data_IF_527453297666
#
_entry.id   IF_527453297666
#
_cell.length_a   1.000
_cell.length_b   1.000
_cell.length_c   1.000
_cell.angle_alpha   90.00
_cell.angle_beta   90.00
_cell.angle_gamma   90.00
#
_symmetry.space_group_name_H-M   'P 1'
#
loop_
_entity.id
_entity.type
_entity.pdbx_description
1 polymer ?
#
# COMPACT_ATOMS: atom_id res chain seq x y z
N UNK A 1 46.32 -60.52 -25.06
CA UNK A 1 46.37 -59.43 -24.40
C UNK A 1 45.52 -58.32 -25.00
N UNK A 2 44.52 -58.35 -23.80
CA UNK A 2 43.50 -57.49 -23.93
C UNK A 2 43.40 -55.97 -23.04
N UNK A 3 43.04 -55.31 -23.34
CA UNK A 3 43.32 -54.20 -22.50
C UNK A 3 41.78 -53.13 -22.65
N UNK A 4 40.88 -53.54 -21.58
CA UNK A 4 39.79 -53.53 -21.40
C UNK A 4 39.60 -51.76 -21.11
N UNK A 5 39.00 -51.09 -21.60
CA UNK A 5 38.19 -49.88 -21.82
C UNK A 5 37.65 -49.67 -20.83
N UNK A 6 37.68 -49.03 -19.62
CA UNK A 6 36.58 -48.68 -18.89
C UNK A 6 36.08 -47.21 -19.22
N UNK A 7 34.79 -47.28 -19.53
CA UNK A 7 34.00 -46.12 -19.77
C UNK A 7 33.38 -45.29 -18.41
N UNK A 8 33.99 -44.64 -17.73
CA UNK A 8 33.08 -43.56 -16.76
C UNK A 8 32.38 -42.59 -17.47
N UNK A 9 30.86 -43.39 -17.09
CA UNK A 9 29.76 -42.28 -17.21
C UNK A 9 29.31 -41.35 -15.87
N UNK A 10 29.82 -40.44 -16.34
CA UNK A 10 29.46 -39.06 -15.04
C UNK A 10 28.11 -38.58 -15.12
N UNK A 11 27.39 -39.41 -14.36
CA UNK A 11 25.80 -39.05 -14.38
C UNK A 11 25.90 -37.08 -13.66
N UNK A 12 25.61 -36.50 -14.90
CA UNK A 12 25.57 -34.68 -14.23
C UNK A 12 23.98 -34.41 -13.48
N UNK A 13 23.99 -34.70 -11.85
CA UNK A 13 22.98 -33.97 -11.66
C UNK A 13 22.91 -32.59 -11.86
N UNK A 14 21.63 -32.34 -12.89
CA UNK A 14 21.14 -30.91 -12.82
C UNK A 14 20.05 -30.57 -11.68
N UNK A 15 20.76 -29.69 -10.32
CA UNK A 15 19.44 -29.26 -9.53
C UNK A 15 18.75 -28.22 -10.47
N UNK A 16 17.79 -28.79 -10.42
CA UNK A 16 16.54 -27.08 -10.86
C UNK A 16 16.11 -26.61 -9.94
N UNK A 17 16.31 -25.63 -9.47
CA UNK A 17 16.03 -24.82 -8.47
C UNK A 17 14.46 -24.43 -8.45
N UNK A 18 13.93 -24.96 -7.50
CA UNK A 18 12.25 -24.86 -7.11
C UNK A 18 12.46 -23.29 -6.84
N UNK A 19 12.27 -22.12 -7.30
CA UNK A 19 11.83 -20.89 -6.65
C UNK A 19 10.69 -20.55 -7.53
N UNK A 20 9.80 -21.04 -6.75
CA UNK A 20 7.98 -19.92 -7.10
C UNK A 20 6.95 -20.84 -6.28
N UNK A 21 7.11 -20.44 -5.30
CA UNK A 21 5.73 -20.68 -4.50
C UNK A 21 5.53 -19.82 -3.08
N UNK A 22 5.91 -18.40 -2.92
CA UNK A 22 5.26 -17.45 -2.19
C UNK A 22 3.85 -16.48 -2.71
N UNK A 23 3.99 -16.59 -4.22
CA UNK A 23 2.75 -15.70 -4.58
C UNK A 23 1.54 -16.15 -4.69
N UNK A 24 0.94 -17.18 -3.85
CA UNK A 24 -0.36 -17.53 -4.30
C UNK A 24 -0.99 -17.61 -2.89
N UNK A 25 -1.17 -16.86 -2.53
CA UNK A 25 -1.73 -16.47 -1.40
C UNK A 25 -1.81 -15.11 -0.64
N UNK A 26 -1.93 -14.02 -1.22
CA UNK A 26 -1.98 -12.81 -0.94
C UNK A 26 -3.15 -12.30 -1.11
N UNK A 27 -3.82 -11.75 0.32
CA UNK A 27 -4.94 -11.38 0.32
C UNK A 27 -5.67 -10.56 -0.86
N UNK A 28 -6.66 -10.58 -0.95
CA UNK A 28 -7.42 -9.66 -2.48
C UNK A 28 -8.09 -8.39 -1.76
N UNK A 29 -8.14 -7.61 -2.85
CA UNK A 29 -9.17 -6.68 -2.82
C UNK A 29 -10.60 -6.96 -3.10
N UNK A 30 -11.64 -6.20 -3.54
CA UNK A 30 -12.95 -5.95 -3.98
C UNK A 30 -12.66 -6.74 -5.22
N UNK A 31 -12.06 -5.50 -6.16
CA UNK A 31 -11.40 -6.37 -7.68
C UNK A 31 -11.07 -7.40 -7.95
N UNK A 32 -10.56 -8.21 -7.37
CA UNK A 32 -9.81 -9.52 -6.90
C UNK A 32 -8.12 -9.39 -7.13
N UNK A 33 -7.83 -8.41 -7.05
CA UNK A 33 -6.16 -8.04 -7.20
C UNK A 33 -5.43 -8.28 -5.85
N UNK A 34 -4.07 -8.62 -6.12
CA UNK A 34 -3.60 -8.86 -4.96
C UNK A 34 -3.57 -7.84 -3.80
N UNK A 35 -3.83 -7.57 -2.76
CA UNK A 35 -3.29 -6.34 -1.96
C UNK A 35 -1.86 -6.06 -2.08
N UNK A 36 -0.84 -4.91 -1.61
CA UNK A 36 0.46 -4.44 -1.95
C UNK A 36 0.37 -4.46 -0.21
N UNK A 37 2.06 -4.54 0.25
CA UNK A 37 2.73 -4.37 1.47
C UNK A 37 3.06 -3.15 1.31
N UNK A 38 2.37 -2.63 2.27
CA UNK A 38 2.85 -0.48 2.91
C UNK A 38 3.41 -0.51 4.36
N UNK A 39 4.99 0.22 4.50
CA UNK A 39 5.12 0.22 5.61
C UNK A 39 4.98 1.62 6.39
N UNK A 40 4.49 2.21 7.16
CA UNK A 40 4.81 3.47 7.75
C UNK A 40 5.39 3.48 8.99
N UNK A 41 6.76 4.16 8.80
CA UNK A 41 7.93 4.30 9.63
C UNK A 41 7.46 5.83 10.61
N UNK A 42 7.62 5.39 11.91
CA UNK A 42 7.21 6.45 12.40
C UNK A 42 8.49 6.90 14.18
N UNK A 43 8.32 7.63 15.08
CA UNK A 43 9.29 7.33 15.95
C UNK A 43 9.09 6.12 17.15
N UNK A 44 7.98 5.70 16.77
CA UNK A 44 7.59 4.78 17.56
C UNK A 44 7.62 3.11 16.62
N UNK A 45 8.47 3.09 15.45
CA UNK A 45 8.63 2.10 14.83
C UNK A 45 8.14 1.42 13.33
N UNK A 46 8.19 1.07 12.78
CA UNK A 46 7.54 0.00 11.74
C UNK A 46 6.64 -0.44 11.72
N UNK A 47 5.39 0.06 11.21
CA UNK A 47 3.69 -0.25 11.21
C UNK A 47 3.30 -0.84 9.75
N UNK A 48 2.79 -2.50 9.84
CA UNK A 48 2.97 -2.97 8.20
C UNK A 48 1.41 -2.77 7.96
N UNK A 49 0.48 -2.54 6.85
CA UNK A 49 -0.55 -2.40 6.52
C UNK A 49 -0.38 -3.60 4.80
N UNK A 50 -1.44 -4.02 4.61
CA UNK A 50 -1.73 -4.39 3.16
C UNK A 50 -2.87 -3.40 2.60
N UNK A 51 -2.19 -3.28 1.49
CA UNK A 51 -3.12 -1.76 1.06
C UNK A 51 -4.09 -2.50 -0.59
N UNK A 52 -5.28 -1.86 -0.68
CA UNK A 52 -5.35 -1.50 -2.05
C UNK A 52 -5.17 -0.43 -2.56
N UNK A 53 -4.88 -0.54 -3.54
CA UNK A 53 -4.62 0.29 -4.65
C UNK A 53 -5.58 0.88 -5.66
N UNK A 54 -5.51 2.39 -5.50
CA UNK A 54 -6.37 3.22 -6.58
C UNK A 54 -5.59 4.04 -7.98
N UNK A 55 -5.16 3.19 -8.57
CA UNK A 55 -4.05 4.19 -9.54
C UNK A 55 -4.91 4.33 -11.01
N UNK A 56 -6.17 3.76 -10.84
CA UNK A 56 -7.17 4.47 -12.41
C UNK A 56 -7.79 5.82 -12.03
N UNK A 57 -8.75 6.60 -12.76
CA UNK A 57 -9.25 7.51 -12.17
C UNK A 57 -10.73 7.29 -11.44
N UNK A 58 -11.44 5.64 -11.78
CA UNK A 58 -12.55 5.26 -11.76
C UNK A 58 -12.45 5.06 -10.04
N UNK A 59 -11.36 4.28 -9.55
CA UNK A 59 -11.27 3.64 -8.59
C UNK A 59 -10.53 4.64 -8.04
N UNK A 60 -10.02 5.69 -8.23
CA UNK A 60 -9.57 7.03 -7.14
C UNK A 60 -10.76 7.75 -7.20
N UNK A 61 -11.80 7.78 -7.80
CA UNK A 61 -13.02 8.41 -7.92
C UNK A 61 -13.89 7.68 -6.62
N UNK A 62 -14.15 6.21 -6.82
CA UNK A 62 -14.87 5.34 -5.71
C UNK A 62 -14.23 5.30 -4.55
N UNK A 63 -13.24 5.33 -4.77
CA UNK A 63 -12.16 4.71 -3.07
C UNK A 63 -13.31 3.76 -2.25
N UNK A 64 -13.46 4.40 -0.96
CA UNK A 64 -13.94 3.01 0.20
C UNK A 64 -15.47 3.92 0.23
N UNK A 65 -16.18 4.46 -0.74
CA UNK A 65 -17.36 4.48 -0.96
C UNK A 65 -18.08 3.09 -0.57
N UNK A 66 -19.49 3.08 -0.01
CA UNK A 66 -20.04 1.99 0.02
C UNK A 66 -19.13 0.82 1.08
N UNK A 67 -18.23 0.97 1.48
CA UNK A 67 -17.30 -0.01 2.21
C UNK A 67 -17.76 -0.14 3.56
N UNK A 68 -17.25 -1.36 4.32
CA UNK A 68 -17.29 -1.64 5.61
C UNK A 68 -16.19 -1.15 6.51
N UNK A 69 -16.53 -0.85 7.98
CA UNK A 69 -14.54 -0.27 8.35
C UNK A 69 -13.59 -1.24 7.75
N UNK A 70 -12.88 -0.61 7.92
CA UNK A 70 -11.31 -1.36 7.18
C UNK A 70 -10.87 -1.41 8.93
N UNK A 71 -10.38 -2.91 8.33
CA UNK A 71 -9.46 -3.38 9.21
C UNK A 71 -8.04 -2.47 9.95
N UNK A 72 -7.31 -3.26 11.05
CA UNK A 72 -6.46 -1.97 11.90
C UNK A 72 -5.27 -2.28 11.10
N UNK A 73 -4.74 -3.27 10.17
CA UNK A 73 -3.78 -3.61 9.20
C UNK A 73 -4.11 -3.49 7.59
N UNK A 74 -4.94 -2.75 7.30
CA UNK A 74 -5.81 -2.57 6.17
C UNK A 74 -6.14 -0.65 5.56
N UNK A 75 -5.77 -0.25 4.61
CA UNK A 75 -5.78 0.86 3.95
C UNK A 75 -6.26 0.77 2.59
N UNK A 76 -6.34 1.56 1.46
CA UNK A 76 -6.08 2.28 0.32
C UNK A 76 -4.97 3.42 0.17
N UNK A 77 -4.11 3.10 -0.63
CA UNK A 77 -3.14 4.04 -1.45
C UNK A 77 -3.48 4.31 -2.55
N UNK A 78 -4.43 5.59 -2.82
CA UNK A 78 -4.51 6.15 -3.84
C UNK A 78 -3.25 7.04 -4.45
N UNK A 79 -2.76 6.52 -5.64
CA UNK A 79 -1.70 6.66 -6.67
C UNK A 79 -2.14 7.65 -7.58
N UNK A 80 -1.41 9.00 -7.39
CA UNK A 80 -1.25 10.15 -8.67
C UNK A 80 0.04 10.18 -9.43
N UNK A 81 -0.14 10.39 -11.23
CA UNK A 81 1.23 10.44 -11.64
C UNK A 81 2.00 11.97 -11.77
N UNK A 82 1.12 12.41 -10.89
CA UNK A 82 1.95 13.87 -10.33
C UNK A 82 1.96 14.43 -9.04
N UNK A 83 2.77 14.71 -8.55
CA UNK A 83 2.77 15.06 -7.12
C UNK A 83 1.85 17.00 -7.45
N UNK A 84 0.54 17.02 -7.00
CA UNK A 84 -0.04 18.45 -6.85
C UNK A 84 -0.80 18.52 -5.24
N UNK A 85 -1.45 19.60 -5.21
CA UNK A 85 -2.45 19.32 -3.91
C UNK A 85 -3.35 18.55 -4.32
N UNK A 86 -3.71 17.99 -3.26
CA UNK A 86 -4.78 16.72 -3.58
C UNK A 86 -6.17 17.61 -3.10
N UNK A 87 -7.62 17.34 -3.07
CA UNK A 87 -8.74 17.25 -2.08
C UNK A 87 -9.36 15.75 -2.02
N UNK A 88 -9.81 15.56 -0.94
CA UNK A 88 -10.68 14.38 -0.69
C UNK A 88 -11.85 14.96 -0.24
N UNK A 89 -13.00 14.02 -0.25
CA UNK A 89 -13.99 14.12 0.83
C UNK A 89 -14.45 12.95 0.90
N UNK A 90 -15.68 12.90 1.62
CA UNK A 90 -16.28 11.42 2.83
C UNK A 90 -17.56 11.56 1.89
N UNK A 91 -18.09 11.72 0.94
CA UNK A 91 -18.99 11.14 0.15
C UNK A 91 -19.70 9.52 0.31
N UNK A 92 -20.45 9.65 0.41
CA UNK A 92 -20.89 7.91 0.29
C UNK A 92 -19.99 6.99 1.35
N UNK A 93 -18.85 7.61 2.02
CA UNK A 93 -18.08 6.92 2.96
C UNK A 93 -18.75 6.73 4.06
N UNK A 94 -19.34 5.61 4.61
CA UNK A 94 -19.78 5.48 5.99
C UNK A 94 -19.00 5.44 7.08
N UNK A 95 -17.76 5.09 7.11
CA UNK A 95 -16.27 4.45 7.89
C UNK A 95 -16.05 6.40 8.10
N UNK A 96 -15.52 6.63 9.64
CA UNK A 96 -14.43 7.95 9.61
C UNK A 96 -13.12 7.02 9.21
N UNK A 97 -12.40 7.88 8.42
CA UNK A 97 -11.09 7.40 8.36
C UNK A 97 -9.89 7.99 8.82
N UNK A 98 -8.98 8.24 8.54
CA UNK A 98 -7.79 8.85 8.82
C UNK A 98 -6.72 8.84 7.35
N UNK A 99 -6.80 10.34 6.68
CA UNK A 99 -6.54 10.74 6.14
C UNK A 99 -5.08 11.11 5.51
N UNK A 100 -3.90 10.36 4.92
CA UNK A 100 -2.62 10.72 5.03
C UNK A 100 -2.14 11.01 3.65
N UNK A 101 -2.07 12.20 3.33
CA UNK A 101 -0.99 12.39 2.03
C UNK A 101 0.09 13.01 2.22
N UNK A 102 0.94 12.19 1.04
CA UNK A 102 2.41 11.62 0.83
C UNK A 102 3.06 12.09 -0.25
N UNK A 103 4.32 13.04 -0.11
CA UNK A 103 5.08 13.49 -1.42
C UNK A 103 5.59 12.25 -2.32
N UNK A 104 5.92 12.37 -3.28
CA UNK A 104 6.79 11.49 -4.19
C UNK A 104 8.14 10.81 -3.75
N UNK A 105 8.50 11.34 -2.56
CA UNK A 105 9.70 10.45 -1.77
C UNK A 105 8.79 10.02 -0.48
N UNK A 106 7.92 9.86 -0.10
CA UNK A 106 7.21 8.70 0.73
C UNK A 106 7.10 9.43 2.02
N UNK A 107 7.46 11.25 2.11
CA UNK A 107 7.26 11.57 3.29
C UNK A 107 5.64 11.87 3.72
N UNK A 108 5.06 12.12 4.32
CA UNK A 108 3.83 12.54 4.99
C UNK A 108 3.73 14.36 5.17
N UNK A 109 2.97 14.53 4.51
CA UNK A 109 3.05 16.30 3.94
C UNK A 109 2.15 16.25 5.07
N UNK A 110 1.31 15.82 5.24
CA UNK A 110 -0.09 16.31 6.27
C UNK A 110 -0.99 15.46 6.39
N UNK A 111 -1.84 15.34 7.71
CA UNK A 111 -2.70 14.44 7.69
C UNK A 111 -4.09 14.66 8.23
N UNK A 112 -5.22 14.00 7.97
CA UNK A 112 -6.57 14.49 8.36
C UNK A 112 -6.86 13.63 8.91
N UNK A 113 -7.21 14.09 10.43
CA UNK A 113 -7.67 12.59 11.14
C UNK A 113 -9.46 12.82 11.26
N UNK A 114 -9.78 11.33 12.03
CA UNK A 114 -11.33 10.91 11.91
C UNK A 114 -11.98 12.14 11.02
N UNK A 115 -11.68 12.21 9.67
CA UNK A 115 -12.88 12.36 8.37
C UNK A 115 -14.35 12.38 8.70
N UNK A 116 -15.00 13.23 8.81
CA UNK A 116 -16.45 12.72 9.11
C UNK A 116 -17.82 12.29 8.05
N UNK A 117 -17.51 10.96 8.35
CA UNK A 117 -18.37 10.32 7.48
C UNK A 117 -19.59 10.72 6.70
N UNK A 118 -19.74 11.10 5.29
CA UNK A 118 -21.05 11.49 4.77
C UNK A 118 -20.30 12.76 4.50
N UNK A 119 -19.45 13.38 4.61
CA UNK A 119 -19.03 14.89 4.32
C UNK A 119 -18.76 15.18 2.77
N UNK A 120 -19.35 15.91 2.40
CA UNK A 120 -18.70 16.67 1.16
C UNK A 120 -17.75 18.11 1.64
N UNK A 121 -17.17 18.09 2.72
CA UNK A 121 -16.36 19.45 2.58
C UNK A 121 -15.35 18.87 2.22
N UNK A 122 -14.77 19.52 1.59
CA UNK A 122 -13.02 19.62 0.91
C UNK A 122 -11.73 19.26 1.82
N UNK A 123 -11.16 18.43 1.91
CA UNK A 123 -10.52 17.82 2.83
C UNK A 123 -8.91 17.82 2.20
N UNK A 124 -8.40 18.97 2.10
CA UNK A 124 -7.49 19.40 1.44
C UNK A 124 -5.66 18.29 2.21
N UNK A 125 -4.81 18.38 1.19
CA UNK A 125 -3.91 17.94 1.82
C UNK A 125 -2.77 18.80 1.89
N UNK A 126 -3.02 20.49 1.95
CA UNK A 126 -2.52 21.67 2.27
C UNK A 126 -0.70 21.18 1.81
N UNK A 127 -0.41 21.06 0.95
CA UNK A 127 0.57 20.55 0.09
C UNK A 127 0.70 19.80 -0.94
N UNK A 128 1.84 19.63 -1.54
CA UNK A 128 1.85 18.74 -3.19
C UNK A 128 2.23 17.05 -2.95
N UNK A 129 0.82 16.71 -2.91
CA UNK A 129 1.28 14.85 -3.08
C UNK A 129 1.11 14.44 -4.08
N UNK A 130 1.47 13.00 -4.01
CA UNK A 130 1.15 11.82 -5.27
C UNK A 130 0.27 10.64 -4.50
N UNK A 131 0.52 10.44 -3.51
CA UNK A 131 -0.01 9.37 -2.98
C UNK A 131 -0.86 9.87 -1.83
N UNK A 132 -2.09 9.18 -1.60
CA UNK A 132 -2.76 8.99 -0.15
C UNK A 132 -3.14 7.94 0.19
N UNK A 133 -2.81 8.07 1.69
CA UNK A 133 -3.32 6.53 2.54
C UNK A 133 -4.37 6.78 2.89
N UNK A 134 -5.42 6.05 2.99
CA UNK A 134 -6.54 5.79 4.20
C UNK A 134 -6.35 5.02 4.49
N UNK A 135 -6.58 5.48 5.97
CA UNK A 135 -6.78 4.07 6.85
C UNK A 135 -8.11 4.39 7.98
N UNK A 136 -8.58 3.76 8.47
CA UNK A 136 -9.25 3.42 9.94
C UNK A 136 -9.68 4.36 10.75
N UNK A 137 -10.16 5.60 11.14
CA UNK A 137 -9.94 6.55 12.01
C UNK A 137 -9.23 6.37 13.24
N UNK A 138 -8.14 6.91 14.02
CA UNK A 138 -7.61 6.73 14.89
C UNK A 138 -5.96 5.92 14.78
N UNK A 139 -6.17 5.50 13.58
CA UNK A 139 -4.66 4.48 13.38
C UNK A 139 -3.55 5.44 13.12
N UNK A 140 -3.58 6.38 12.87
CA UNK A 140 -2.54 7.50 12.64
C UNK A 140 -2.47 7.77 13.73
N UNK A 141 -3.23 8.26 14.82
CA UNK A 141 -2.98 8.72 16.55
C UNK A 141 -2.17 7.39 17.35
N UNK A 142 -2.90 5.99 17.03
CA UNK A 142 -2.26 5.19 17.15
C UNK A 142 -0.97 4.47 17.47
N UNK A 143 -0.44 4.58 15.86
CA UNK A 143 1.11 4.36 15.16
C UNK A 143 2.19 5.51 15.53
N UNK A 144 1.39 6.85 16.12
CA UNK A 144 2.18 7.81 16.20
C UNK A 144 2.54 8.87 15.09
N UNK A 145 1.65 8.79 13.66
CA UNK A 145 1.99 9.15 12.54
C UNK A 145 2.05 10.52 12.51
N UNK A 146 3.02 11.19 12.01
CA UNK A 146 2.98 12.80 12.15
C UNK A 146 3.70 13.36 10.73
N UNK A 147 3.64 14.28 10.32
CA UNK A 147 3.86 14.87 8.61
C UNK A 147 5.84 15.19 9.08
N UNK A 148 6.44 14.51 7.75
CA UNK A 148 7.61 14.42 8.10
C UNK A 148 8.28 12.46 8.27
N UNK A 149 7.24 12.16 8.76
CA UNK A 149 7.44 10.48 9.19
C UNK A 149 7.25 9.91 7.55
N UNK A 150 8.38 8.58 7.39
CA UNK A 150 8.22 7.99 5.73
C UNK A 150 7.45 6.93 5.36
N UNK A 151 6.93 6.68 4.33
CA UNK A 151 6.05 5.49 3.96
C UNK A 151 6.68 4.92 2.60
N UNK A 152 7.03 3.62 3.30
CA UNK A 152 7.68 3.25 2.30
C UNK A 152 6.59 2.54 1.56
N UNK A 153 6.61 1.97 0.30
CA UNK A 153 5.75 1.45 -0.66
C UNK A 153 6.92 1.44 -2.33
N UNK A 154 7.08 0.67 -3.42
CA UNK A 154 7.62 0.59 -4.51
C UNK A 154 6.76 1.83 -5.31
N UNK A 155 5.72 2.34 -5.00
CA UNK A 155 5.33 3.60 -5.81
C UNK A 155 6.32 4.64 -5.29
N UNK A 156 6.66 5.06 -4.76
CA UNK A 156 7.03 6.48 -4.07
C UNK A 156 9.13 5.87 -4.24
N UNK A 157 9.74 6.84 -4.27
CA UNK A 157 11.13 7.15 -5.04
C UNK A 157 11.70 7.78 -3.94
N UNK A 158 12.46 7.03 -3.40
CA UNK A 158 13.38 7.65 -1.99
C UNK A 158 14.19 8.59 -3.10
#
# INVERSE_FOLDING_TARGET
MDYSRRILLAFAFSAAALTSACAQNAPLDAAGRPLEPLTVVTQSGEHKFMVEIADDEEERQRGLMFRPPLPDDRGMLFQFPRAAEQSFWMRNTPSSLDIIYIDPRGRIVSIAKHATPYSEAPIPSNGAANGVLELRAGRADEIGAKPGDQVKHPFFRP
#
